data_IF_285595929546
#
_entry.id   IF_285595929546
#
_cell.length_a   1.000
_cell.length_b   1.000
_cell.length_c   1.000
_cell.angle_alpha   90.00
_cell.angle_beta   90.00
_cell.angle_gamma   90.00
#
_symmetry.space_group_name_H-M   'P 1'
#
loop_
_entity.id
_entity.type
_entity.pdbx_description
1 polymer ?
#
# COMPACT_ATOMS: atom_id res chain seq x y z
N UNK A 1 15.46 -44.80 -9.66
CA UNK A 1 13.92 -44.02 -9.01
C UNK A 1 13.06 -43.21 -8.95
N UNK A 2 12.03 -43.27 -9.49
CA UNK A 2 11.06 -42.06 -10.12
C UNK A 2 11.19 -40.96 -9.05
N UNK A 3 11.41 -39.98 -9.38
CA UNK A 3 11.06 -38.16 -8.64
C UNK A 3 9.98 -38.79 -7.53
N UNK A 4 9.78 -38.37 -6.85
CA UNK A 4 8.31 -38.50 -5.73
C UNK A 4 7.70 -37.43 -6.55
N UNK A 5 6.20 -37.20 -6.08
CA UNK A 5 5.27 -36.50 -6.10
C UNK A 5 5.54 -34.70 -6.30
N UNK A 6 5.88 -34.77 -4.58
CA UNK A 6 6.31 -33.67 -4.42
C UNK A 6 7.69 -32.88 -5.19
N UNK A 7 8.68 -33.74 -5.60
CA UNK A 7 9.54 -33.01 -6.33
C UNK A 7 9.36 -33.11 -7.68
N UNK A 8 8.42 -33.62 -8.25
CA UNK A 8 8.07 -33.69 -9.79
C UNK A 8 7.24 -31.98 -9.37
N UNK A 9 6.32 -31.71 -8.65
CA UNK A 9 5.75 -30.49 -8.24
C UNK A 9 6.80 -28.99 -8.13
N UNK A 10 7.56 -29.52 -7.17
CA UNK A 10 8.73 -28.80 -7.27
C UNK A 10 9.44 -28.53 -8.67
N UNK A 11 9.62 -29.31 -9.30
CA UNK A 11 10.22 -29.31 -10.30
C UNK A 11 9.14 -28.31 -11.79
N UNK A 12 8.29 -28.62 -11.36
CA UNK A 12 6.92 -27.88 -12.53
C UNK A 12 6.77 -26.46 -12.00
N UNK A 13 6.99 -26.18 -10.83
CA UNK A 13 6.88 -24.51 -9.96
C UNK A 13 7.93 -23.59 -10.29
N UNK A 14 9.19 -24.55 -10.40
CA UNK A 14 10.71 -23.70 -11.05
C UNK A 14 10.25 -23.37 -12.65
N UNK A 15 9.86 -24.32 -13.55
CA UNK A 15 9.77 -23.75 -14.90
C UNK A 15 8.65 -22.60 -14.95
N UNK A 16 8.06 -21.96 -13.99
CA UNK A 16 7.53 -20.74 -14.05
C UNK A 16 8.34 -19.79 -14.50
N UNK A 17 7.83 -18.93 -15.17
CA UNK A 17 8.98 -17.56 -16.27
C UNK A 17 9.43 -16.74 -14.57
N UNK A 18 8.18 -16.17 -13.80
CA UNK A 18 8.69 -15.48 -12.63
C UNK A 18 9.76 -16.12 -11.69
N UNK A 19 9.18 -17.69 -11.07
CA UNK A 19 10.56 -18.18 -10.85
C UNK A 19 11.98 -18.05 -11.38
N UNK A 20 11.94 -18.35 -12.27
CA UNK A 20 13.05 -18.30 -13.37
C UNK A 20 13.93 -17.20 -13.14
N UNK A 21 13.20 -16.06 -13.38
CA UNK A 21 13.40 -14.80 -13.69
C UNK A 21 14.31 -14.42 -11.81
N UNK A 22 13.40 -14.92 -10.86
CA UNK A 22 13.71 -14.61 -9.37
C UNK A 22 14.95 -15.42 -8.86
N UNK A 23 14.93 -16.50 -9.17
CA UNK A 23 16.41 -17.58 -9.31
C UNK A 23 17.38 -17.07 -9.90
N UNK A 24 17.13 -16.22 -10.96
CA UNK A 24 18.21 -15.95 -11.92
C UNK A 24 18.88 -14.71 -11.19
N UNK A 25 18.20 -14.26 -11.19
CA UNK A 25 18.74 -12.83 -10.09
C UNK A 25 19.35 -12.63 -9.01
N UNK A 26 18.74 -13.86 -8.23
CA UNK A 26 19.34 -14.07 -6.45
C UNK A 26 20.35 -14.92 -6.83
N UNK A 27 20.73 -15.49 -7.55
CA UNK A 27 21.81 -16.18 -8.01
C UNK A 27 22.66 -14.84 -8.52
N UNK A 28 22.72 -14.40 -9.48
CA UNK A 28 23.85 -13.28 -9.60
C UNK A 28 23.98 -12.35 -8.92
N UNK A 29 23.31 -11.97 -8.01
CA UNK A 29 23.27 -10.96 -7.03
C UNK A 29 22.55 -11.26 -5.89
N UNK A 30 23.70 -12.02 -5.27
CA UNK A 30 23.08 -12.61 -3.70
C UNK A 30 23.05 -11.55 -2.36
N UNK A 31 23.93 -10.81 -2.94
CA UNK A 31 24.27 -9.71 -1.85
C UNK A 31 23.14 -8.09 -2.12
N UNK A 32 22.34 -8.53 -3.06
CA UNK A 32 20.93 -7.64 -3.35
C UNK A 32 20.12 -7.68 -2.60
N UNK A 33 20.02 -8.22 -1.77
CA UNK A 33 19.21 -8.34 -0.52
C UNK A 33 17.47 -8.97 -1.39
N UNK A 34 17.58 -9.47 -2.45
CA UNK A 34 16.39 -9.85 -3.09
C UNK A 34 15.25 -10.93 -2.25
N UNK A 35 14.36 -10.21 -1.39
CA UNK A 35 13.62 -10.98 -0.81
C UNK A 35 13.96 -12.04 0.71
N UNK A 36 15.02 -12.07 0.50
CA UNK A 36 16.00 -12.52 1.85
C UNK A 36 16.72 -11.35 2.82
N UNK A 37 16.54 -9.99 2.67
CA UNK A 37 17.07 -9.66 3.88
C UNK A 37 16.09 -9.89 5.31
N UNK A 38 16.90 -9.86 6.37
CA UNK A 38 16.63 -9.90 6.96
C UNK A 38 17.61 -9.38 8.02
N UNK A 39 16.68 -8.47 9.34
CA UNK A 39 16.37 -7.36 10.04
C UNK A 39 16.67 -7.91 11.54
N UNK A 40 18.30 -7.84 12.35
CA UNK A 40 18.72 -8.48 13.54
C UNK A 40 17.65 -7.65 14.41
N UNK A 41 17.91 -6.29 14.18
CA UNK A 41 17.19 -5.09 15.11
C UNK A 41 16.95 -3.91 14.59
N UNK A 42 15.74 -3.13 15.44
CA UNK A 42 15.32 -2.33 14.50
C UNK A 42 15.73 -0.87 15.71
N UNK A 43 16.14 0.20 15.52
CA UNK A 43 16.59 1.01 15.92
C UNK A 43 15.52 2.19 16.16
N UNK A 44 15.31 2.84 16.99
CA UNK A 44 15.27 4.78 16.99
C UNK A 44 15.64 5.41 15.34
N UNK A 45 15.04 6.48 15.00
CA UNK A 45 15.55 7.21 13.83
C UNK A 45 15.56 6.51 12.95
N UNK A 46 14.86 5.33 12.37
CA UNK A 46 14.59 4.19 11.36
C UNK A 46 16.07 3.93 11.20
N UNK A 47 17.07 3.63 12.33
CA UNK A 47 17.95 2.64 11.77
C UNK A 47 17.69 1.01 11.87
N UNK A 48 18.29 0.61 10.97
CA UNK A 48 18.00 -1.58 11.22
C UNK A 48 19.63 -1.57 11.10
N UNK A 49 19.51 -3.19 11.91
CA UNK A 49 20.78 -3.59 11.89
C UNK A 49 20.55 -5.04 11.26
N UNK A 50 21.48 -5.64 10.00
CA UNK A 50 21.23 -6.63 9.22
C UNK A 50 22.95 -7.25 8.83
N UNK A 51 23.13 -7.97 9.23
CA UNK A 51 24.14 -9.28 8.96
C UNK A 51 25.57 -8.05 10.01
N UNK A 52 24.94 -7.75 11.50
CA UNK A 52 26.13 -6.89 11.90
C UNK A 52 25.94 -5.23 11.49
N UNK A 53 25.59 -4.79 10.11
CA UNK A 53 25.81 -3.69 9.41
C UNK A 53 24.26 -2.88 10.25
N UNK A 54 24.58 -1.75 10.54
CA UNK A 54 23.79 -0.52 11.03
C UNK A 54 23.61 0.13 9.45
N UNK A 55 22.29 0.17 9.25
CA UNK A 55 21.88 1.18 7.50
C UNK A 55 20.46 2.04 8.19
N UNK A 56 20.49 2.76 7.52
CA UNK A 56 19.17 3.63 7.82
C UNK A 56 18.13 3.09 7.04
N UNK A 57 16.50 2.88 7.49
CA UNK A 57 15.55 1.92 6.44
C UNK A 57 15.04 3.15 6.00
N UNK A 58 15.16 2.99 4.68
CA UNK A 58 14.16 3.93 3.76
C UNK A 58 13.51 2.88 2.89
N UNK A 59 13.46 1.52 3.52
CA UNK A 59 12.12 0.42 2.97
C UNK A 59 10.75 0.45 3.60
N UNK A 60 10.21 1.35 4.33
CA UNK A 60 9.37 0.42 5.51
C UNK A 60 8.15 1.48 5.17
N UNK A 61 6.94 0.99 5.27
CA UNK A 61 5.61 1.62 4.90
C UNK A 61 5.10 2.48 6.19
N UNK A 62 6.06 2.12 7.12
CA UNK A 62 5.27 3.17 8.91
C UNK A 62 5.72 4.78 8.65
N UNK A 63 5.09 5.79 7.42
CA UNK A 63 5.60 6.50 7.14
C UNK A 63 5.07 8.01 8.60
N UNK A 64 4.74 7.55 9.18
CA UNK A 64 4.89 8.21 10.90
C UNK A 64 5.44 8.30 11.67
N UNK A 65 6.12 7.10 11.73
CA UNK A 65 6.74 6.27 12.49
C UNK A 65 6.22 5.86 13.91
N UNK A 66 4.69 5.68 14.06
CA UNK A 66 3.98 5.80 15.58
C UNK A 66 4.39 4.29 15.67
N UNK A 67 5.33 3.07 15.21
CA UNK A 67 5.66 1.94 15.68
C UNK A 67 6.75 2.08 16.81
N UNK A 68 7.49 3.52 16.81
CA UNK A 68 8.01 3.54 17.88
C UNK A 68 7.53 4.46 19.00
N UNK A 69 6.50 4.66 18.70
CA UNK A 69 5.70 5.77 20.07
C UNK A 69 5.31 5.02 20.93
N UNK A 70 6.03 5.47 22.13
CA UNK A 70 5.58 5.03 23.36
C UNK A 70 4.07 4.01 23.98
N UNK A 71 3.32 5.52 23.56
CA UNK A 71 1.93 5.38 23.46
C UNK A 71 1.31 4.27 23.12
N UNK A 72 1.69 4.22 21.84
CA UNK A 72 1.03 2.91 20.97
C UNK A 72 1.64 1.77 21.41
N UNK A 73 2.80 1.47 21.70
CA UNK A 73 3.85 0.34 22.55
C UNK A 73 2.90 -0.21 23.72
N UNK A 74 2.64 1.01 24.56
CA UNK A 74 2.06 0.71 25.53
C UNK A 74 0.59 0.03 25.55
N UNK A 75 0.13 1.07 24.67
CA UNK A 75 -1.73 0.46 24.44
C UNK A 75 -1.41 -0.94 24.15
N UNK A 76 -1.17 -1.31 23.14
CA UNK A 76 -0.60 -3.00 22.58
C UNK A 76 0.01 -4.28 24.05
N UNK A 77 0.48 -3.39 24.58
CA UNK A 77 1.42 -4.16 26.11
C UNK A 77 -0.27 -4.38 26.90
N UNK A 78 -0.75 -3.45 26.82
CA UNK A 78 -1.85 -3.82 28.27
C UNK A 78 -2.69 -4.33 27.29
N UNK A 79 -3.21 -4.09 26.26
CA UNK A 79 -4.13 -5.04 25.05
C UNK A 79 -3.85 -6.22 25.45
N UNK A 80 -2.53 -6.99 25.72
CA UNK A 80 -1.91 -8.21 25.33
C UNK A 80 -2.37 -8.77 26.96
N UNK A 81 -2.60 -7.88 28.12
CA UNK A 81 -2.61 -7.91 29.52
C UNK A 81 -4.22 -8.33 29.69
N UNK A 82 -5.39 -7.26 28.71
CA UNK A 82 -6.18 -7.47 29.19
C UNK A 82 -7.20 -8.50 28.20
N UNK A 83 -6.52 -9.10 27.18
CA UNK A 83 -7.73 -9.83 26.10
C UNK A 83 -6.57 -10.91 25.99
N UNK A 84 -5.51 -11.57 26.63
CA UNK A 84 -4.98 -12.67 25.59
C UNK A 84 -3.97 -11.81 24.07
N UNK A 85 -3.68 -13.03 23.84
CA UNK A 85 -2.74 -12.83 22.21
C UNK A 85 -3.91 -12.80 21.30
N UNK A 86 -4.93 -13.36 21.50
CA UNK A 86 -5.82 -13.33 20.54
C UNK A 86 -7.41 -13.80 21.14
N UNK A 87 -8.64 -13.32 20.61
CA UNK A 87 -9.82 -13.70 20.75
C UNK A 87 -10.41 -15.17 20.42
N UNK A 88 -10.08 -16.01 19.93
CA UNK A 88 -10.19 -17.59 19.46
C UNK A 88 -11.75 -17.89 18.35
N UNK A 89 -12.37 -16.51 17.63
CA UNK A 89 -13.65 -16.53 17.48
C UNK A 89 -13.48 -15.94 15.90
N UNK A 90 -14.48 -16.29 15.39
CA UNK A 90 -14.54 -15.66 14.08
C UNK A 90 -15.53 -14.39 14.36
N UNK A 91 -14.73 -13.25 14.12
CA UNK A 91 -16.07 -11.79 14.21
C UNK A 91 -17.52 -12.44 13.45
N UNK A 92 -18.18 -13.67 12.63
CA UNK A 92 -18.99 -13.74 12.41
C UNK A 92 -19.45 -14.07 13.42
N UNK A 93 -19.65 -15.12 14.58
CA UNK A 93 -20.03 -15.61 15.37
C UNK A 93 -19.96 -14.55 17.23
N UNK A 94 -18.98 -14.15 17.32
CA UNK A 94 -18.73 -12.56 18.22
C UNK A 94 -17.02 -11.93 18.05
N UNK A 95 -17.79 -10.65 18.48
CA UNK A 95 -16.81 -9.27 18.40
C UNK A 95 -16.20 -9.75 20.11
N UNK A 96 -15.18 -9.22 19.95
CA UNK A 96 -14.59 -8.30 21.46
C UNK A 96 -15.02 -6.87 21.39
N UNK A 97 -14.97 -6.42 22.71
CA UNK A 97 -15.25 -4.63 23.04
C UNK A 97 -14.30 -4.47 21.91
N UNK A 98 -13.06 -4.69 22.02
CA UNK A 98 -12.08 -3.72 21.26
C UNK A 98 -12.39 -3.64 19.72
N UNK A 99 -12.90 -4.73 19.30
CA UNK A 99 -13.48 -4.52 17.99
C UNK A 99 -14.69 -3.05 17.69
N UNK A 100 -15.26 -3.02 18.41
CA UNK A 100 -16.18 -2.21 18.44
C UNK A 100 -15.68 -1.07 18.25
N UNK A 101 -15.21 -0.41 19.59
CA UNK A 101 -14.51 0.65 20.27
C UNK A 101 -13.40 0.72 18.83
N UNK A 102 -12.34 -0.27 18.23
CA UNK A 102 -11.74 0.48 17.01
C UNK A 102 -12.71 1.05 15.88
N UNK A 103 -13.62 0.28 15.54
CA UNK A 103 -14.30 0.57 14.47
C UNK A 103 -14.85 1.95 14.68
N UNK A 104 -15.50 2.07 15.45
CA UNK A 104 -15.92 3.50 16.56
C UNK A 104 -14.92 4.70 16.39
N UNK A 105 -14.30 4.53 16.71
CA UNK A 105 -13.06 5.77 16.92
C UNK A 105 -12.51 6.19 15.47
N UNK A 106 -12.51 4.86 14.65
CA UNK A 106 -11.72 4.76 12.70
C UNK A 106 -12.96 5.80 11.92
N UNK A 107 -14.41 5.21 12.11
CA UNK A 107 -15.34 6.01 12.11
C UNK A 107 -15.75 7.11 12.19
N UNK A 108 -15.39 7.38 13.73
CA UNK A 108 -15.64 9.08 13.99
C UNK A 108 -13.99 10.06 13.20
N UNK A 109 -12.72 9.47 13.34
CA UNK A 109 -12.18 9.67 12.73
C UNK A 109 -11.94 10.15 11.22
N UNK A 110 -12.36 8.79 10.32
CA UNK A 110 -11.78 9.32 9.38
C UNK A 110 -13.38 10.04 8.98
N UNK A 111 -14.53 9.65 9.69
CA UNK A 111 -15.74 11.03 9.17
C UNK A 111 -16.51 10.08 8.20
N UNK A 112 -16.77 8.75 8.08
CA UNK A 112 -17.61 7.33 7.83
C UNK A 112 -18.60 7.24 8.92
N UNK A 113 -19.90 6.85 8.09
CA UNK A 113 -20.86 6.49 8.88
C UNK A 113 -20.78 5.36 9.71
N UNK A 114 -20.07 4.43 9.40
CA UNK A 114 -19.11 2.86 9.62
C UNK A 114 -17.81 2.53 9.42
N UNK A 115 -17.44 1.85 9.94
CA UNK A 115 -15.85 1.10 9.75
C UNK A 115 -16.03 0.17 10.04
N UNK A 116 -15.67 -1.47 8.83
CA UNK A 116 -15.16 -2.73 9.23
C UNK A 116 -13.47 -3.08 9.30
N UNK A 117 -13.19 -3.99 10.00
CA UNK A 117 -11.97 -4.07 10.58
C UNK A 117 -11.63 -5.38 9.61
N UNK A 118 -10.70 -5.54 9.12
CA UNK A 118 -10.17 -6.98 8.34
C UNK A 118 -8.58 -7.55 8.80
N UNK A 119 -8.38 -8.70 8.87
CA UNK A 119 -6.65 -8.82 9.17
C UNK A 119 -5.83 -8.29 8.46
N UNK A 120 -6.22 -7.52 7.17
CA UNK A 120 -5.11 -6.70 5.99
C UNK A 120 -5.85 -6.22 5.22
N UNK A 121 -5.25 -5.24 4.76
CA UNK A 121 -6.07 -4.36 3.30
C UNK A 121 -6.00 -5.67 2.44
N UNK A 122 -5.05 -6.71 2.15
CA UNK A 122 -5.49 -8.06 1.32
C UNK A 122 -6.33 -8.52 1.41
N UNK A 123 -6.81 -8.96 2.32
CA UNK A 123 -8.23 -9.86 3.12
C UNK A 123 -8.88 -8.91 3.05
N UNK A 124 -9.26 -7.87 2.80
CA UNK A 124 -10.17 -6.93 2.69
C UNK A 124 -10.74 -6.18 1.07
N UNK A 125 -9.86 -6.30 0.47
CA UNK A 125 -9.83 -6.41 -0.95
C UNK A 125 -10.63 -7.91 -1.82
N UNK A 126 -9.70 -8.70 -0.93
CA UNK A 126 -10.15 -10.08 -1.55
C UNK A 126 -11.64 -10.49 -0.96
N UNK A 127 -12.32 -9.63 0.07
CA UNK A 127 -13.61 -10.07 0.49
C UNK A 127 -14.55 -8.86 0.16
N UNK A 128 -14.18 -8.20 -0.05
CA UNK A 128 -15.22 -6.81 -0.07
C UNK A 128 -15.62 -6.83 -1.86
N UNK A 129 -14.83 -6.65 -2.36
CA UNK A 129 -14.80 -6.91 -4.01
C UNK A 129 -15.94 -7.64 -4.45
N UNK A 130 -15.63 -8.89 -3.86
CA UNK A 130 -16.74 -9.50 -4.78
C UNK A 130 -17.81 -9.88 -3.75
N UNK A 131 -17.99 -9.87 -2.89
CA UNK A 131 -19.07 -9.35 -1.60
C UNK A 131 -20.49 -7.83 -1.69
N UNK A 132 -19.72 -7.14 -2.83
CA UNK A 132 -20.27 -5.87 -3.07
C UNK A 132 -21.02 -6.16 -4.41
N UNK A 133 -20.41 -7.09 -5.44
CA UNK A 133 -21.13 -7.06 -6.33
C UNK A 133 -21.88 -8.27 -6.75
N UNK A 134 -22.61 -8.62 -7.53
CA UNK A 134 -23.55 -9.90 -8.57
C UNK A 134 -23.67 -10.04 -9.81
N UNK A 135 -23.91 -10.82 -10.70
CA UNK A 135 -24.17 -11.57 -11.91
C UNK A 135 -24.31 -10.23 -12.64
N UNK A 136 -25.25 -9.67 -12.22
CA UNK A 136 -26.36 -8.42 -12.77
C UNK A 136 -25.59 -6.75 -12.55
N UNK A 137 -24.63 -6.69 -11.93
CA UNK A 137 -23.60 -5.62 -11.42
C UNK A 137 -22.65 -5.99 -12.62
N UNK A 138 -21.72 -4.86 -12.69
CA UNK A 138 -20.52 -4.16 -13.15
C UNK A 138 -19.37 -4.07 -12.34
N UNK A 139 -18.15 -4.74 -12.52
CA UNK A 139 -16.78 -4.28 -11.60
C UNK A 139 -16.11 -4.04 -12.88
N UNK A 140 -15.45 -2.41 -12.81
CA UNK A 140 -14.49 -1.85 -13.36
C UNK A 140 -13.57 -1.43 -12.71
N UNK A 141 -11.93 -1.68 -12.97
CA UNK A 141 -11.07 -1.80 -12.41
C UNK A 141 -9.36 -0.81 -13.28
N UNK A 142 -8.99 -0.62 -12.36
CA UNK A 142 -7.58 0.36 -13.47
C UNK A 142 -6.87 -1.07 -13.29
N UNK A 143 -5.99 -0.80 -14.44
CA UNK A 143 -5.05 -1.99 -15.07
C UNK A 143 -4.31 -2.09 -13.95
N UNK A 144 -3.93 -0.96 -13.32
CA UNK A 144 -2.34 -1.05 -12.30
C UNK A 144 -3.05 -1.44 -11.10
N UNK A 145 -4.09 -1.55 -10.97
CA UNK A 145 -4.92 -1.59 -9.47
C UNK A 145 -4.30 -2.55 -9.16
N UNK A 146 -4.04 -2.63 -7.09
CA UNK A 146 -3.19 -2.96 -6.23
C UNK A 146 -3.20 -4.73 -6.66
N UNK A 147 -2.85 -6.04 -6.74
CA UNK A 147 -2.92 -7.39 -6.88
C UNK A 147 -4.15 -7.92 -6.21
N UNK A 148 -4.05 -7.36 -5.01
CA UNK A 148 -5.36 -7.65 -4.10
C UNK A 148 -6.45 -7.16 -4.52
N UNK A 149 -6.81 -6.01 -5.38
CA UNK A 149 -8.04 -5.98 -6.01
C UNK A 149 -7.99 -6.78 -7.22
N UNK A 150 -7.32 -6.98 -7.57
CA UNK A 150 -7.06 -7.57 -8.82
C UNK A 150 -7.42 -9.06 -9.05
N UNK A 151 -7.05 -9.90 -8.08
CA UNK A 151 -7.39 -11.03 -7.52
C UNK A 151 -8.84 -10.93 -7.20
N UNK A 152 -9.22 -10.17 -6.01
CA UNK A 152 -10.70 -10.03 -5.55
C UNK A 152 -11.95 -10.23 -7.04
N UNK A 153 -11.16 -9.08 -8.10
CA UNK A 153 -11.90 -8.65 -8.85
C UNK A 153 -11.75 -10.25 -10.11
N UNK A 154 -11.06 -11.22 -10.29
CA UNK A 154 -10.67 -12.39 -10.16
C UNK A 154 -11.86 -13.65 -9.70
N UNK A 155 -11.95 -12.97 -8.53
CA UNK A 155 -12.99 -13.95 -7.48
C UNK A 155 -14.32 -13.36 -8.12
N UNK A 156 -14.45 -12.40 -7.78
CA UNK A 156 -15.70 -11.46 -8.54
C UNK A 156 -16.46 -12.26 -10.24
N UNK A 157 -15.13 -12.34 -10.85
CA UNK A 157 -15.86 -13.23 -12.31
C UNK A 157 -15.68 -14.24 -12.38
N UNK A 158 -15.01 -15.40 -11.30
CA UNK A 158 -15.85 -16.51 -11.40
C UNK A 158 -17.01 -17.25 -10.60
N UNK A 159 -16.99 -15.66 -10.17
CA UNK A 159 -18.57 -16.45 -9.35
C UNK A 159 -19.87 -15.45 -10.43
N UNK A 160 -19.33 -14.93 -11.86
CA UNK A 160 -20.43 -14.61 -12.81
C UNK A 160 -20.66 -12.98 -12.78
N UNK A 161 -19.46 -12.81 -12.22
CA UNK A 161 -19.76 -10.99 -12.21
C UNK A 161 -19.14 -10.58 -13.89
N UNK A 162 -19.59 -9.66 -14.52
CA UNK A 162 -19.11 -9.19 -15.41
C UNK A 162 -17.73 -7.92 -14.55
N UNK A 163 -16.54 -8.44 -15.12
CA UNK A 163 -15.26 -7.54 -15.07
C UNK A 163 -14.66 -7.02 -15.99
N UNK A 164 -14.36 -5.32 -16.33
CA UNK A 164 -13.83 -4.81 -17.30
C UNK A 164 -12.56 -3.85 -16.27
N UNK A 165 -11.69 -3.88 -17.34
CA UNK A 165 -10.19 -2.87 -17.23
C UNK A 165 -10.76 -1.89 -17.52
N UNK A 166 -9.85 -0.66 -16.97
CA UNK A 166 -9.83 0.05 -18.20
C UNK A 166 -8.44 0.66 -17.46
N UNK A 167 -7.66 2.12 -18.59
CA UNK A 167 -6.51 2.06 -18.67
C UNK A 167 -5.76 3.07 -17.58
N UNK A 168 -4.74 2.48 -16.99
CA UNK A 168 -4.35 3.55 -15.99
C UNK A 168 -4.61 4.97 -15.34
N UNK A 169 -5.38 5.39 -14.78
CA UNK A 169 -5.49 6.74 -14.24
C UNK A 169 -6.35 7.74 -15.02
N UNK A 170 -7.26 6.91 -16.26
CA UNK A 170 -7.44 8.07 -16.93
C UNK A 170 -9.16 7.43 -17.56
N UNK A 171 -9.70 8.99 -16.79
CA UNK A 171 -11.25 9.16 -16.61
C UNK A 171 -11.95 9.35 -18.45
N UNK A 172 -11.24 8.92 -19.39
CA UNK A 172 -12.04 9.07 -20.65
C UNK A 172 -11.98 7.70 -20.90
N UNK A 173 -11.15 6.88 -20.70
CA UNK A 173 -11.01 5.41 -21.02
C UNK A 173 -12.09 4.77 -20.44
N UNK A 174 -12.10 5.46 -18.90
CA UNK A 174 -13.65 5.16 -18.05
C UNK A 174 -14.54 4.96 -18.66
N UNK A 175 -15.33 6.25 -19.30
CA UNK A 175 -16.17 6.49 -19.54
C UNK A 175 -16.47 5.68 -21.07
N UNK A 176 -15.31 5.44 -21.86
CA UNK A 176 -15.50 4.25 -22.90
C UNK A 176 -15.65 2.61 -23.01
N UNK A 177 -15.08 2.16 -21.52
CA UNK A 177 -15.68 0.98 -20.43
C UNK A 177 -17.20 1.56 -20.42
N UNK A 178 -17.78 2.17 -19.60
CA UNK A 178 -19.34 2.56 -19.67
C UNK A 178 -19.83 2.15 -20.87
N UNK A 179 -19.50 3.19 -21.53
CA UNK A 179 -20.32 2.99 -23.11
C UNK A 179 -20.31 1.27 -23.45
N UNK A 180 -19.46 0.63 -23.52
CA UNK A 180 -19.38 -0.60 -24.15
C UNK A 180 -19.76 -1.59 -22.92
N UNK A 181 -20.10 -0.89 -21.73
CA UNK A 181 -20.41 -2.10 -20.69
C UNK A 181 -21.40 -2.31 -21.54
N UNK A 182 -23.01 -2.09 -21.95
CA UNK A 182 -24.02 -2.44 -22.15
C UNK A 182 -24.96 -2.00 -20.25
N UNK A 183 -25.99 -3.10 -20.59
CA UNK A 183 -26.90 -2.85 -19.28
C UNK A 183 -26.32 -3.09 -18.10
N UNK A 184 -26.30 -3.03 -16.95
CA UNK A 184 -25.97 -3.44 -15.70
C UNK A 184 -26.90 -2.79 -14.71
N UNK A 185 -27.23 -3.27 -13.16
CA UNK A 185 -27.76 -2.64 -12.44
C UNK A 185 -27.52 -2.17 -11.64
N UNK A 186 -25.96 -2.17 -10.94
CA UNK A 186 -25.18 -1.04 -10.43
C UNK A 186 -23.97 -1.89 -11.13
N UNK A 187 -23.04 -0.35 -10.99
CA UNK A 187 -21.33 -0.93 -11.17
C UNK A 187 -20.52 0.02 -9.52
N UNK A 188 -19.60 -1.09 -9.85
CA UNK A 188 -18.52 -0.39 -8.74
C UNK A 188 -17.42 0.06 -9.18
N UNK A 189 -16.01 1.02 -9.36
CA UNK A 189 -15.35 1.08 -9.56
C UNK A 189 -14.12 0.78 -9.21
N UNK A 190 -13.00 0.28 -9.19
CA UNK A 190 -11.61 0.01 -7.97
C UNK A 190 -10.45 0.31 -8.71
N UNK A 191 -10.32 1.33 -7.86
CA UNK A 191 -8.76 1.99 -7.44
C UNK A 191 -7.86 2.29 -6.78
N UNK A 192 -6.49 2.35 -6.91
CA UNK A 192 -5.81 2.99 -5.80
C UNK A 192 -6.08 4.61 -5.48
N UNK A 193 -5.85 4.67 -3.98
CA UNK A 193 -5.85 5.88 -3.56
C UNK A 193 -4.54 6.63 -3.87
N UNK A 194 -3.64 5.49 -3.95
CA UNK A 194 -1.90 5.99 -4.11
C UNK A 194 -1.19 4.74 -4.86
N UNK A 195 -0.41 4.56 -5.44
CA UNK A 195 -0.01 3.87 -6.62
C UNK A 195 1.50 3.20 -5.62
N UNK A 196 1.22 1.99 -5.20
CA UNK A 196 2.62 1.78 -4.45
C UNK A 196 3.85 1.92 -4.94
N UNK A 197 4.01 1.30 -5.97
CA UNK A 197 5.68 1.19 -6.78
C UNK A 197 5.75 2.84 -7.34
N UNK A 198 5.05 3.44 -7.53
CA UNK A 198 5.47 4.72 -8.19
C UNK A 198 5.18 6.25 -7.43
N UNK A 199 4.05 5.57 -6.41
CA UNK A 199 4.09 6.93 -5.52
C UNK A 199 2.68 7.86 -6.12
N UNK A 200 2.33 7.71 -7.25
CA UNK A 200 1.20 8.41 -8.10
C UNK A 200 -0.07 8.48 -7.48
N UNK A 201 -0.72 9.70 -8.02
CA UNK A 201 -2.06 9.46 -7.49
C UNK A 201 -2.87 9.57 -8.73
N UNK A 202 -4.47 9.27 -8.60
CA UNK A 202 -5.59 9.19 -9.44
C UNK A 202 -5.59 10.55 -9.80
N UNK A 203 -6.53 11.07 -10.76
CA UNK A 203 -7.08 12.52 -10.71
C UNK A 203 -8.58 11.58 -10.27
N UNK A 204 -8.89 11.37 -9.10
CA UNK A 204 -9.68 11.29 -7.85
C UNK A 204 -11.15 12.06 -8.30
N UNK A 205 -11.72 13.48 -8.59
CA UNK A 205 -11.99 14.32 -8.77
C UNK A 205 -12.69 13.56 -9.92
N UNK A 206 -12.38 13.78 -10.98
CA UNK A 206 -12.90 13.24 -12.62
C UNK A 206 -13.52 11.77 -13.02
N UNK A 207 -12.38 10.81 -11.93
CA UNK A 207 -13.19 9.71 -11.92
C UNK A 207 -13.95 9.49 -11.37
N UNK A 208 -14.23 10.26 -10.09
CA UNK A 208 -16.07 10.09 -9.30
C UNK A 208 -16.81 11.04 -10.03
N UNK A 209 -17.09 12.14 -10.78
CA UNK A 209 -17.65 12.68 -11.76
C UNK A 209 -17.93 11.42 -12.58
N UNK A 210 -16.91 10.94 -13.54
CA UNK A 210 -17.77 9.02 -14.43
C UNK A 210 -18.19 8.33 -13.28
N UNK A 211 -18.13 7.93 -12.35
CA UNK A 211 -18.52 7.06 -11.64
C UNK A 211 -20.27 7.92 -11.43
N UNK A 212 -20.50 8.64 -10.85
CA UNK A 212 -21.58 9.67 -10.41
C UNK A 212 -22.65 9.51 -11.91
N UNK A 213 -22.24 9.95 -13.14
CA UNK A 213 -23.17 9.81 -14.48
C UNK A 213 -23.32 8.76 -14.53
N UNK A 214 -22.37 7.43 -14.09
CA UNK A 214 -22.96 6.48 -14.74
C UNK A 214 -23.50 5.17 -13.45
N UNK A 215 -23.76 5.93 -12.42
CA UNK A 215 -24.44 5.23 -11.48
C UNK A 215 -23.70 4.43 -10.93
N UNK A 216 -22.30 4.87 -10.70
CA UNK A 216 -21.67 3.37 -10.19
C UNK A 216 -20.52 4.09 -8.70
N UNK A 217 -20.44 3.24 -7.43
CA UNK A 217 -19.89 3.81 -6.55
C UNK A 217 -18.37 3.61 -6.68
N UNK A 218 -17.44 4.52 -6.85
CA UNK A 218 -16.11 4.24 -6.30
C UNK A 218 -15.58 3.83 -4.87
N UNK A 219 -14.17 2.74 -5.69
CA UNK A 219 -13.85 1.62 -4.42
C UNK A 219 -12.64 2.47 -4.25
N UNK A 220 -12.08 2.74 -2.84
CA UNK A 220 -10.54 2.91 -3.55
C UNK A 220 -9.68 2.61 -2.74
N UNK A 221 -8.35 1.63 -2.70
CA UNK A 221 -7.71 1.57 -1.98
C UNK A 221 -6.40 2.61 -1.91
N UNK A 222 -6.62 3.13 -0.63
CA UNK A 222 -6.26 4.14 -0.07
C UNK A 222 -5.16 3.49 1.21
N UNK A 223 -4.76 2.32 0.91
CA UNK A 223 -3.68 1.60 1.49
C UNK A 223 -2.06 2.89 2.11
N UNK A 224 -1.96 3.50 1.44
CA UNK A 224 -0.79 4.39 1.23
C UNK A 224 -1.30 5.54 1.49
N UNK A 225 -2.38 6.29 1.52
CA UNK A 225 -2.71 7.34 1.73
C UNK A 225 -3.33 7.63 3.07
N UNK A 226 -4.28 6.80 3.77
CA UNK A 226 -4.18 6.61 4.84
C UNK A 226 -2.96 6.91 6.04
N UNK A 227 -4.13 7.69 7.32
CA UNK A 227 -3.06 8.46 8.33
C UNK A 227 -1.53 9.80 7.39
N UNK A 228 -1.61 9.47 5.87
CA UNK A 228 -0.62 10.44 5.32
C UNK A 228 -1.16 11.47 4.86
N UNK A 229 -2.69 11.15 4.17
CA UNK A 229 -2.76 12.28 2.84
C UNK A 229 -4.10 12.91 3.74
N UNK A 230 -4.40 14.09 3.22
CA UNK A 230 -5.29 14.75 3.22
C UNK A 230 -5.53 15.71 4.69
N UNK A 231 -6.75 15.98 4.94
CA UNK A 231 -6.42 16.79 6.47
C UNK A 231 -6.57 15.92 7.41
N UNK A 232 -5.96 15.70 8.61
CA UNK A 232 -5.72 14.81 9.59
C UNK A 232 -5.23 13.10 9.20
N UNK A 233 -4.52 13.35 8.08
CA UNK A 233 -4.60 12.43 7.56
C UNK A 233 -5.76 11.31 6.85
N UNK A 234 -6.95 11.85 6.72
CA UNK A 234 -8.28 10.78 6.37
C UNK A 234 -7.80 10.53 4.86
N UNK A 235 -6.83 10.67 4.23
CA UNK A 235 -6.64 9.67 2.88
C UNK A 235 -6.87 10.95 2.11
N UNK A 236 -6.23 10.39 0.09
CA UNK A 236 -6.44 11.09 -0.97
C UNK A 236 -7.63 11.40 -1.09
N UNK A 237 -8.75 10.25 -0.54
CA UNK A 237 -10.44 10.58 -0.97
C UNK A 237 -11.11 11.94 -0.29
N UNK A 238 -10.61 11.88 0.87
CA UNK A 238 -11.37 13.35 1.88
C UNK A 238 -10.40 14.39 1.11
N UNK A 239 -9.04 14.70 1.10
CA UNK A 239 -8.06 15.55 0.12
C UNK A 239 -8.64 15.91 -0.95
N UNK A 240 -8.97 14.93 -2.00
CA UNK A 240 -9.42 15.12 -3.58
C UNK A 240 -11.26 15.64 -3.35
N UNK A 241 -12.04 14.95 -2.71
CA UNK A 241 -13.34 15.36 -2.58
C UNK A 241 -14.04 16.16 -1.63
N UNK A 242 -13.37 16.11 -0.37
CA UNK A 242 -13.83 16.63 1.02
C UNK A 242 -15.11 15.34 1.71
N UNK A 243 -15.34 14.82 0.65
CA UNK A 243 -16.33 13.72 1.54
C UNK A 243 -16.25 12.26 1.40
N UNK A 244 -16.91 11.65 1.70
CA UNK A 244 -17.05 9.85 1.26
C UNK A 244 -18.62 9.66 0.57
N UNK A 245 -19.02 10.47 0.17
CA UNK A 245 -20.42 10.05 -0.23
C UNK A 245 -20.84 9.42 -1.35
N UNK A 246 -19.99 9.15 -2.52
CA UNK A 246 -19.87 8.44 -3.39
C UNK A 246 -18.84 7.27 -3.14
N UNK A 247 -17.89 6.84 -1.97
CA UNK A 247 -16.50 6.49 -1.80
C UNK A 247 -16.78 5.18 -0.74
N UNK A 248 -16.65 4.00 -1.33
CA UNK A 248 -15.83 2.91 -0.28
C UNK A 248 -14.28 3.03 -0.11
N UNK A 249 -14.00 3.70 0.89
CA UNK A 249 -12.30 4.02 0.94
C UNK A 249 -11.77 2.17 2.04
N UNK A 250 -10.85 1.51 1.53
CA UNK A 250 -10.03 0.95 2.29
C UNK A 250 -8.86 1.42 2.96
N UNK A 251 -8.38 1.54 4.09
CA UNK A 251 -7.29 2.08 4.86
C UNK A 251 -6.60 0.47 5.46
N UNK A 252 -5.45 1.67 5.75
CA UNK A 252 -4.22 0.45 6.03
C UNK A 252 -4.12 0.59 7.64
N UNK A 253 -4.01 -0.90 8.33
CA UNK A 253 -3.63 -0.46 9.57
C UNK A 253 -2.18 -0.63 10.01
N UNK A 254 -1.51 -0.99 9.21
CA UNK A 254 -0.11 -1.72 8.94
C UNK A 254 0.60 -0.88 8.30
N UNK A 255 0.75 0.46 8.15
CA UNK A 255 1.37 1.12 7.11
C UNK A 255 1.56 2.28 8.23
N UNK A 256 0.73 3.40 7.69
CA UNK A 256 0.76 5.44 8.44
C UNK A 256 0.56 4.60 9.85
N UNK A 257 -0.61 3.96 9.89
CA UNK A 257 -0.87 3.47 11.54
C UNK A 257 0.26 2.62 11.96
N UNK A 258 0.77 1.91 11.62
CA UNK A 258 2.21 1.19 12.44
C UNK A 258 1.41 0.01 13.17
N UNK A 259 0.24 -0.30 13.22
CA UNK A 259 -0.74 -1.78 13.62
C UNK A 259 -0.61 -2.92 12.84
N UNK A 260 -1.77 -3.26 12.76
CA UNK A 260 -2.18 -4.54 12.01
C UNK A 260 -4.03 -4.24 11.71
N UNK A 261 -3.73 -4.70 10.31
CA UNK A 261 -5.08 -5.03 9.68
C UNK A 261 -4.92 -4.41 8.70
N UNK A 262 -6.62 -4.20 8.37
CA UNK A 262 -6.95 -2.80 7.43
C UNK A 262 -8.57 -2.87 7.63
N UNK A 263 -9.08 -2.32 6.94
CA UNK A 263 -10.24 -1.59 7.22
C UNK A 263 -11.63 -1.05 5.76
N UNK A 264 -12.70 -0.96 5.74
CA UNK A 264 -13.25 -0.24 4.70
C UNK A 264 -14.20 0.57 6.12
N UNK A 265 -13.90 1.92 5.00
CA UNK A 265 -14.70 3.08 5.76
C UNK A 265 -16.09 2.89 4.55
N UNK A 266 -17.42 3.00 4.96
CA UNK A 266 -18.65 2.95 4.47
C UNK A 266 -19.89 3.34 5.16
N UNK A 267 -20.65 3.51 4.22
CA UNK A 267 -22.23 3.44 5.01
C UNK A 267 -22.86 2.20 5.95
N UNK A 268 -23.32 2.53 6.75
CA UNK A 268 -23.87 1.43 7.88
C UNK A 268 -24.44 0.41 7.38
N UNK A 269 -25.06 0.41 6.49
CA UNK A 269 -26.18 -0.60 5.62
C UNK A 269 -25.01 -1.28 4.49
N UNK A 270 -23.89 -1.33 4.22
CA UNK A 270 -22.78 -1.69 4.03
C UNK A 270 -22.20 -2.57 4.65
N UNK A 271 -21.74 -1.87 6.07
CA UNK A 271 -21.12 -2.86 7.06
C UNK A 271 -21.53 -4.10 7.43
N UNK A 272 -23.03 -3.73 7.51
CA UNK A 272 -24.05 -5.51 7.90
C UNK A 272 -23.71 -6.36 6.35
N UNK A 273 -23.70 -5.45 5.07
CA UNK A 273 -23.96 -6.60 3.85
C UNK A 273 -22.70 -7.18 4.05
N UNK A 274 -21.92 -6.75 4.33
CA UNK A 274 -19.95 -7.21 4.59
C UNK A 274 -19.66 -8.07 5.31
N UNK A 275 -20.08 -7.73 6.48
CA UNK A 275 -20.37 -8.98 7.47
C UNK A 275 -20.99 -10.41 7.23
N UNK A 276 -21.75 -10.40 6.19
CA UNK A 276 -22.40 -11.18 6.08
C UNK A 276 -22.20 -11.99 4.30
N UNK A 277 -21.38 -10.77 3.50
CA UNK A 277 -21.11 -11.37 2.07
C UNK A 277 -19.77 -11.79 2.24
N UNK A 278 -18.21 -11.00 2.81
CA UNK A 278 -17.39 -11.03 2.56
C UNK A 278 -16.79 -11.87 3.21
N UNK A 279 -16.22 -13.38 2.48
CA UNK A 279 -15.67 -14.45 2.90
C UNK A 279 -14.18 -14.44 3.88
N UNK A 280 -13.51 -13.56 3.41
CA UNK A 280 -12.16 -13.09 3.92
C UNK A 280 -12.51 -12.54 5.50
N UNK A 281 -13.99 -12.19 5.35
CA UNK A 281 -14.18 -11.11 7.27
C UNK A 281 -14.40 -12.39 7.82
N UNK A 282 -15.28 -13.64 7.31
CA UNK A 282 -16.01 -14.59 8.03
C UNK A 282 -14.84 -15.57 8.27
N UNK A 283 -13.90 -15.77 7.67
CA UNK A 283 -12.78 -17.09 7.81
C UNK A 283 -11.37 -16.42 7.80
N UNK A 284 -11.20 -15.63 7.77
CA UNK A 284 -9.90 -14.80 7.49
C UNK A 284 -9.80 -14.68 9.16
N UNK A 285 -10.27 -15.02 9.80
CA UNK A 285 -9.54 -14.77 11.53
C UNK A 285 -9.70 -12.88 11.85
N UNK A 286 -9.83 -12.73 13.06
CA UNK A 286 -9.98 -11.45 13.43
C UNK A 286 -8.36 -10.66 13.62
N UNK A 287 -8.36 -9.58 13.69
CA UNK A 287 -7.18 -9.01 14.25
C UNK A 287 -7.09 -8.97 15.92
N UNK A 288 -6.07 -9.16 16.09
CA UNK A 288 -6.03 -9.70 17.72
C UNK A 288 -6.12 -8.18 18.67
N UNK A 289 -6.71 -8.76 19.32
CA UNK A 289 -7.60 -7.31 20.30
C UNK A 289 -6.62 -6.30 21.30
N UNK A 290 -5.35 -7.19 21.01
CA UNK A 290 -3.89 -6.16 21.71
C UNK A 290 -3.66 -4.46 20.47
N UNK A 291 -3.83 -4.94 19.09
CA UNK A 291 -3.50 -4.33 18.24
C UNK A 291 -4.73 -2.84 17.97
N UNK A 292 -5.83 -4.01 18.43
CA UNK A 292 -7.04 -2.79 18.42
C UNK A 292 -6.72 -2.02 19.55
N UNK A 293 -6.57 -1.91 20.92
CA UNK A 293 -5.83 -0.76 21.43
C UNK A 293 -5.19 0.14 21.01
N UNK A 294 -4.04 -0.45 20.83
CA UNK A 294 -2.80 0.50 19.81
C UNK A 294 -3.80 1.18 18.39
N UNK A 295 -4.54 0.60 17.74
CA UNK A 295 -5.17 1.40 16.47
C UNK A 295 -5.94 2.27 17.29
N UNK A 296 -6.71 2.23 18.44
CA UNK A 296 -7.26 3.54 19.57
C UNK A 296 -6.32 4.69 19.58
N UNK A 297 -5.29 3.99 19.94
CA UNK A 297 -4.45 4.98 20.79
C UNK A 297 -3.80 5.98 19.55
N UNK A 298 -3.54 5.68 18.24
CA UNK A 298 -2.98 6.15 17.25
C UNK A 298 -4.43 7.16 16.59
N UNK A 299 -5.60 7.01 16.59
CA UNK A 299 -6.76 7.63 16.24
C UNK A 299 -6.66 8.84 17.19
N UNK A 300 -6.40 8.35 18.46
CA UNK A 300 -6.04 9.62 19.37
C UNK A 300 -5.43 10.74 18.92
N UNK A 301 -4.13 10.05 18.78
CA UNK A 301 -2.74 10.74 18.16
C UNK A 301 -3.44 11.54 16.97
N UNK A 302 -3.83 10.70 15.86
CA UNK A 302 -4.38 11.54 14.29
C UNK A 302 -5.38 12.89 14.98
N UNK A 303 -6.14 12.42 15.90
CA UNK A 303 -7.61 13.61 15.87
C UNK A 303 -6.67 14.75 16.99
N UNK A 304 -5.33 14.32 17.39
CA UNK A 304 -4.79 15.55 18.64
C UNK A 304 -3.87 16.66 17.14
N UNK A 305 -3.51 17.94 18.17
CA UNK A 305 -2.61 18.97 17.35
C UNK A 305 -1.00 18.44 16.88
N UNK A 306 -0.75 17.35 17.46
CA UNK A 306 0.34 16.75 17.63
C UNK A 306 0.38 15.65 16.29
N UNK A 307 -0.36 15.35 15.52
CA UNK A 307 -0.58 15.07 14.47
C UNK A 307 0.09 16.21 13.05
N UNK A 308 -0.37 17.25 13.49
CA UNK A 308 -0.05 18.39 12.26
C UNK A 308 1.86 18.21 12.82
N UNK A 309 2.48 18.11 13.74
CA UNK A 309 3.94 17.89 14.00
C UNK A 309 4.75 16.84 13.51
N UNK A 310 3.61 15.46 13.20
CA UNK A 310 4.49 14.60 13.18
C UNK A 310 4.55 14.80 11.20
N UNK A 311 3.18 15.19 10.90
CA UNK A 311 3.22 15.16 9.69
C UNK A 311 3.97 16.32 8.96
N UNK A 312 4.17 17.48 9.92
CA UNK A 312 5.05 18.55 8.93
C UNK A 312 6.22 17.97 9.24
N UNK A 313 7.24 17.62 10.44
CA UNK A 313 8.32 16.30 9.73
C UNK A 313 8.39 15.44 8.68
N UNK A 314 7.10 14.64 8.70
CA UNK A 314 7.34 13.95 7.08
C UNK A 314 7.56 14.74 5.75
N UNK A 315 6.48 15.93 5.80
CA UNK A 315 6.95 16.23 4.75
C UNK A 315 8.10 17.46 4.44
N UNK A 316 8.40 17.73 5.32
CA UNK A 316 9.97 17.97 5.46
C UNK A 316 10.51 17.48 4.99
N UNK A 317 10.65 16.20 5.51
CA UNK A 317 11.88 15.77 4.92
C UNK A 317 11.11 14.78 3.03
N UNK A 318 10.63 14.40 3.13
CA UNK A 318 9.93 14.52 1.91
C UNK A 318 10.22 15.37 0.97
N UNK A 319 9.80 16.72 1.48
CA UNK A 319 10.60 18.35 0.13
C UNK A 319 12.01 18.13 0.17
N UNK A 320 12.18 17.99 1.07
CA UNK A 320 13.98 17.70 1.26
C UNK A 320 15.07 17.01 -0.11
N UNK A 321 14.06 15.53 0.56
CA UNK A 321 14.58 14.51 -0.54
C UNK A 321 13.90 14.99 -2.46
N UNK A 322 12.97 15.27 -2.42
CA UNK A 322 12.23 15.25 -3.86
C UNK A 322 13.24 16.53 -4.46
N UNK A 323 13.49 17.80 -3.39
CA UNK A 323 14.35 18.97 -3.79
C UNK A 323 15.94 18.23 -4.49
N UNK A 324 16.22 17.73 -3.62
CA UNK A 324 17.38 17.17 -3.62
C UNK A 324 17.99 16.12 -5.16
N UNK A 325 17.02 15.24 -4.95
CA UNK A 325 16.64 14.40 -6.17
C UNK A 325 16.62 15.02 -7.68
N UNK A 326 15.99 16.01 -7.62
CA UNK A 326 15.45 17.16 -8.60
C UNK A 326 16.49 17.83 -9.08
N UNK A 327 17.51 18.29 -7.92
CA UNK A 327 18.77 19.34 -8.35
C UNK A 327 19.74 18.09 -8.71
N UNK A 328 19.88 16.86 -8.69
CA UNK A 328 20.71 15.96 -9.09
C UNK A 328 20.09 15.13 -10.61
N UNK A 329 19.12 15.76 -10.94
CA UNK A 329 18.69 15.63 -12.37
C UNK A 329 18.55 14.28 -12.33
N UNK A 330 17.55 13.50 -11.23
CA UNK A 330 17.42 12.24 -11.07
C UNK A 330 15.85 12.03 -11.73
N UNK A 331 15.11 11.11 -12.61
CA UNK A 331 13.62 10.91 -13.08
C UNK A 331 13.05 10.23 -11.61
N UNK A 332 12.24 11.18 -10.88
CA UNK A 332 11.73 10.88 -9.73
C UNK A 332 10.05 10.28 -10.42
N UNK A 333 9.50 9.60 -10.04
CA UNK A 333 7.79 8.82 -10.43
C UNK A 333 6.85 9.41 -9.16
N UNK A 334 5.54 9.64 -9.84
CA UNK A 334 4.51 9.68 -8.64
C UNK A 334 4.51 11.74 -8.57
N UNK A 335 3.89 11.61 -7.61
CA UNK A 335 3.94 12.97 -7.02
C UNK A 335 3.75 13.05 -5.17
N UNK A 336 3.10 14.14 -4.99
CA UNK A 336 3.74 14.98 -3.36
C UNK A 336 3.22 13.78 -2.15
N UNK A 337 3.78 12.25 -2.33
CA UNK A 337 3.53 11.08 -1.57
C UNK A 337 4.95 10.90 -0.70
N UNK A 338 4.78 10.12 0.15
CA UNK A 338 5.88 9.74 1.05
C UNK A 338 6.87 8.60 0.51
N UNK A 339 6.43 8.25 -1.15
CA UNK A 339 7.19 7.31 -1.58
C UNK A 339 7.44 7.88 -3.10
N UNK A 340 9.09 7.98 -2.74
CA UNK A 340 9.85 8.47 -3.79
C UNK A 340 10.42 7.64 -4.68
N UNK A 341 9.80 7.14 -5.79
CA UNK A 341 10.64 5.85 -7.08
C UNK A 341 11.32 6.65 -7.83
N UNK A 342 12.61 6.63 -7.83
CA UNK A 342 13.71 6.69 -8.85
C UNK A 342 13.75 6.16 -9.88
N UNK A 343 13.41 6.29 -11.46
CA UNK A 343 13.43 5.49 -11.91
C UNK A 343 15.06 4.74 -12.88
N UNK A 344 15.55 3.92 -12.80
CA UNK A 344 16.23 3.30 -13.20
C UNK A 344 16.70 2.20 -14.40
N UNK A 345 15.44 1.64 -14.62
CA UNK A 345 15.28 1.15 -15.71
C UNK A 345 15.43 -0.30 -15.67
N UNK A 346 16.72 -0.65 -16.31
CA UNK A 346 17.45 -1.92 -16.26
C UNK A 346 17.50 -2.76 -15.18
N UNK A 347 17.14 -4.11 -14.98
CA UNK A 347 16.98 -4.92 -13.81
C UNK A 347 18.54 -5.34 -13.11
N UNK A 348 19.58 -5.03 -14.46
CA UNK A 348 20.48 -5.55 -13.50
C UNK A 348 21.18 -4.26 -12.72
N UNK A 349 21.04 -2.87 -13.15
CA UNK A 349 21.31 -1.81 -12.98
C UNK A 349 20.69 -1.89 -11.60
N UNK A 350 19.03 -1.80 -11.43
CA UNK A 350 18.78 -1.83 -10.58
C UNK A 350 18.83 -2.67 -9.50
N UNK A 351 19.15 -3.53 -9.25
CA UNK A 351 19.47 -4.78 -8.40
C UNK A 351 21.18 -3.88 -7.84
N UNK A 352 22.26 -3.89 -8.62
CA UNK A 352 23.51 -3.18 -8.29
C UNK A 352 23.20 -1.62 -7.63
N UNK A 353 22.17 -0.76 -7.74
CA UNK A 353 21.92 0.36 -7.36
C UNK A 353 21.55 0.10 -5.90
N UNK A 354 20.77 -0.26 -5.17
CA UNK A 354 20.10 -0.86 -4.37
C UNK A 354 21.37 -1.36 -3.37
N UNK A 355 22.11 -2.33 -4.31
CA UNK A 355 23.36 -2.75 -3.17
C UNK A 355 24.42 -1.94 -2.99
N UNK A 356 24.65 -0.98 -3.95
CA UNK A 356 25.34 0.04 -3.65
C UNK A 356 24.97 0.71 -2.13
N UNK A 357 23.66 1.24 -2.51
CA UNK A 357 23.34 2.05 -1.55
C UNK A 357 22.76 1.38 -0.27
N UNK A 358 22.96 0.28 0.20
CA UNK A 358 23.14 -0.67 1.39
C UNK A 358 24.55 -1.02 1.65
N UNK A 359 25.31 -0.65 0.76
CA UNK A 359 27.06 -0.68 1.25
C UNK A 359 27.25 0.79 1.10
N UNK A 360 26.66 1.77 1.54
CA UNK A 360 26.55 3.12 1.89
C UNK A 360 25.93 3.58 2.55
N UNK A 361 25.29 2.12 3.63
CA UNK A 361 24.59 2.54 4.80
C UNK A 361 22.98 2.84 4.43
N UNK A 362 22.30 2.60 3.77
CA UNK A 362 21.15 2.93 3.05
C UNK A 362 20.07 1.74 2.77
N UNK A 363 19.13 1.22 3.51
CA UNK A 363 18.50 0.12 2.93
C UNK A 363 17.50 1.22 1.79
N UNK A 364 17.17 0.82 0.87
CA UNK A 364 16.35 1.39 -0.50
C UNK A 364 16.13 0.05 -0.87
N UNK A 365 14.49 0.04 -1.39
CA UNK A 365 13.94 -1.37 -1.75
C UNK A 365 14.14 -1.01 -3.56
N UNK A 366 14.73 -2.30 -4.06
CA UNK A 366 15.19 -2.29 -6.23
C UNK A 366 14.03 -3.01 -5.96
N UNK A 367 13.17 -2.10 -6.64
CA UNK A 367 11.74 -2.60 -7.40
C UNK A 367 11.97 -2.97 -8.83
N UNK A 368 11.99 -4.28 -9.45
CA UNK A 368 11.98 -4.64 -10.49
C UNK A 368 10.72 -5.23 -10.82
N UNK A 369 10.76 -5.75 -12.09
CA UNK A 369 9.66 -6.70 -12.82
C UNK A 369 9.36 -8.10 -11.49
N UNK A 370 7.97 -8.68 -11.35
CA UNK A 370 6.83 -7.90 -12.47
C UNK A 370 6.10 -6.80 -11.47
N UNK A 371 7.05 -6.40 -10.45
CA UNK A 371 6.35 -5.49 -9.31
C UNK A 371 6.02 -4.36 -10.19
N UNK A 372 6.85 -3.96 -11.65
CA UNK A 372 6.83 -2.86 -11.90
C UNK A 372 7.30 -3.56 -13.65
N UNK A 373 6.96 -1.98 -14.99
CA UNK A 373 6.88 -2.77 -16.03
C UNK A 373 8.35 -3.38 -16.38
N UNK A 374 9.02 -4.21 -16.91
CA UNK A 374 9.77 -4.59 -17.82
C UNK A 374 10.63 -3.74 -18.19
N UNK A 375 11.66 -3.22 -17.70
CA UNK A 375 12.59 -1.88 -18.05
C UNK A 375 12.45 -1.11 -17.31
N UNK A 376 11.61 -1.09 -16.89
CA UNK A 376 11.10 0.25 -15.78
C UNK A 376 11.78 -0.09 -14.27
N UNK A 377 12.60 -0.50 -13.61
CA UNK A 377 13.16 -1.24 -12.54
C UNK A 377 13.44 0.42 -11.21
N UNK A 378 12.87 0.65 -10.52
CA UNK A 378 12.83 2.07 -9.35
C UNK A 378 13.91 1.47 -8.38
N UNK A 379 14.56 2.20 -7.98
CA UNK A 379 14.59 2.49 -6.34
C UNK A 379 13.85 3.02 -6.20
N UNK A 380 12.54 2.78 -5.21
CA UNK A 380 11.59 2.99 -4.37
C UNK A 380 11.94 3.15 -2.49
N UNK A 381 11.95 4.40 -2.70
CA UNK A 381 12.67 5.61 -1.25
C UNK A 381 11.18 5.57 -0.30
N UNK A 382 10.57 5.40 0.83
CA UNK A 382 9.68 5.45 1.76
C UNK A 382 10.14 6.38 2.73
N UNK A 383 10.14 7.73 2.53
CA UNK A 383 9.96 8.91 3.74
C UNK A 383 9.47 8.61 4.91
N UNK A 384 9.75 8.77 5.82
CA UNK A 384 9.26 8.85 7.38
C UNK A 384 9.64 9.96 8.28
N UNK A 385 8.62 9.97 8.81
CA UNK A 385 8.94 11.56 9.54
C UNK A 385 10.20 11.39 11.13
N UNK A 386 10.25 10.13 11.47
CA UNK A 386 11.56 9.82 12.19
C UNK A 386 13.14 9.55 11.21
N UNK A 387 13.06 9.97 10.23
CA UNK A 387 14.39 10.74 9.52
C UNK A 387 14.62 11.76 9.91
N UNK A 388 15.99 11.58 10.34
CA UNK A 388 16.81 12.78 10.53
C UNK A 388 17.15 12.91 9.23
N UNK A 389 16.72 14.83 9.18
CA UNK A 389 17.34 15.62 7.94
C UNK A 389 18.78 15.09 7.48
N UNK A 390 19.50 14.71 8.33
CA UNK A 390 21.24 13.96 8.15
C UNK A 390 21.40 13.48 6.94
N UNK A 391 20.41 12.28 7.63
CA UNK A 391 20.06 10.95 7.21
C UNK A 391 19.74 11.23 5.61
N UNK A 392 18.80 11.88 5.62
CA UNK A 392 18.50 12.41 3.78
C UNK A 392 19.60 13.11 3.44
N UNK A 393 20.22 14.29 3.52
CA UNK A 393 21.68 15.07 3.06
C UNK A 393 22.43 13.55 2.46
N UNK A 394 23.07 12.64 3.49
CA UNK A 394 23.54 11.10 2.85
C UNK A 394 23.42 10.27 2.42
N UNK A 395 21.72 10.23 2.24
CA UNK A 395 21.24 9.36 0.75
C UNK A 395 21.37 10.28 -0.27
N UNK A 396 21.13 11.72 -0.20
CA UNK A 396 21.36 12.14 -1.62
C UNK A 396 22.99 12.42 -1.35
N UNK A 397 23.68 12.64 -1.01
CA UNK A 397 25.27 12.20 -1.60
C UNK A 397 25.84 10.84 -1.93
N UNK A 398 25.32 9.89 -1.54
CA UNK A 398 25.04 8.42 -2.13
C UNK A 398 24.25 8.32 -3.36
N UNK A 399 23.29 9.14 -3.61
CA UNK A 399 22.31 9.13 -5.00
C UNK A 399 22.98 9.72 -5.82
N UNK A 400 24.33 10.96 -5.42
CA UNK A 400 25.32 11.92 -6.46
C UNK A 400 25.91 10.60 -6.83
N UNK A 401 27.12 9.95 -6.12
CA UNK A 401 27.94 9.40 -6.09
C UNK A 401 27.50 7.88 -6.82
N UNK A 402 26.13 7.37 -6.70
CA UNK A 402 25.35 6.58 -7.84
C UNK A 402 25.26 6.57 -9.13
N UNK A 403 24.91 8.03 -9.31
CA UNK A 403 24.59 8.45 -10.29
C UNK A 403 25.67 8.57 -11.39
N UNK A 404 27.38 9.06 -10.27
CA UNK A 404 28.33 9.10 -11.31
C UNK A 404 28.89 7.21 -11.79
N UNK A 405 28.66 6.35 -11.02
CA UNK A 405 28.86 4.94 -10.99
C UNK A 405 27.78 4.45 -12.31
N UNK A 406 27.01 4.49 -12.26
CA UNK A 406 25.67 4.12 -13.44
C UNK A 406 25.32 4.88 -14.41
N UNK A 407 25.03 4.76 -15.18
CA UNK A 407 24.39 5.44 -16.46
C UNK A 407 22.57 5.44 -16.24
N UNK A 408 22.16 6.38 -15.72
CA UNK A 408 20.44 5.99 -15.35
C UNK A 408 19.88 7.13 -16.55
N UNK A 409 18.43 7.02 -16.43
CA UNK A 409 17.65 7.70 -17.24
C UNK A 409 17.48 9.32 -17.37
N UNK A 410 17.67 9.92 -18.19
CA UNK A 410 17.75 11.47 -18.08
C UNK A 410 16.49 11.47 -17.96
N UNK A 411 16.21 13.06 -17.38
CA UNK A 411 14.98 13.36 -17.57
C UNK A 411 13.92 14.11 -18.77
N UNK A 412 15.10 13.96 -19.55
CA UNK A 412 14.85 14.85 -21.40
C UNK A 412 14.05 13.56 -22.38
N UNK A 413 14.42 12.52 -21.50
CA UNK A 413 13.92 11.13 -22.80
C UNK A 413 12.11 11.27 -22.48
N UNK A 414 12.28 11.12 -23.64
CA UNK A 414 10.64 10.88 -24.40
C UNK A 414 10.01 9.83 -23.82
N UNK A 415 10.27 8.77 -23.50
CA UNK A 415 9.84 7.05 -23.49
C UNK A 415 10.46 6.99 -21.78
N UNK A 416 9.50 7.57 -21.18
CA UNK A 416 9.09 7.22 -19.92
C UNK A 416 8.03 5.90 -19.94
N UNK A 417 8.78 5.14 -19.43
CA UNK A 417 7.57 3.58 -19.47
C UNK A 417 6.01 3.60 -18.47
N UNK A 418 6.18 4.86 -17.95
CA UNK A 418 4.76 5.11 -17.04
C UNK A 418 4.11 6.61 -17.50
N UNK A 419 4.71 7.10 -18.58
CA UNK A 419 3.57 7.67 -19.33
C UNK A 419 2.22 7.65 -20.06
N UNK A 420 1.84 7.76 -19.80
CA UNK A 420 0.42 7.14 -20.46
C UNK A 420 -0.27 8.27 -20.36
#
# INVERSE_FOLDING_TARGET
MSASPMACLAQAMRQHGLVRFMEHYARTYPDAHLKNLIADDLGPNREMEVDGRRVINFGSDSFLGLDQDRRVQAALIQGVRRWGSHNGTSRFFASVRANEEAEEKLASWLGTEAVLIYPSVTLTNLGALPGLVSKRDLLVIDEHAHNSMQEGAKIAQANGVRVMPFSHCNPADLERVFDQAGEYRSAVVAIDGVYSMTGALPPLAQLNDVCLRRNAVLYVDDAHGTAVLGRKGRGTVYDALGSYDNTLVVGSLSKGFSCFGGFIGCPRDFKMLLKIRSTTFIFGGPVPPAYLEAVCTVCDILNSEEYEEIHGRLTSNLQRLMQGAHALGLVVLGGETPIVSILIGDEDITLQAGRFLFEKGFYVQSVTFPAVLYHAGVLRIQVNANHQPSAIDELLEALAALKQQFTLPAAESKELPFAA
#
